data_IF_966911234452
#
_entry.id   IF_966911234452
#
_cell.length_a   1.000
_cell.length_b   1.000
_cell.length_c   1.000
_cell.angle_alpha   90.00
_cell.angle_beta   90.00
_cell.angle_gamma   90.00
#
_symmetry.space_group_name_H-M   'P 1'
#
loop_
_entity.id
_entity.type
_entity.pdbx_description
1 polymer ?
#
# COMPACT_ATOMS: atom_id res chain seq x y z
N UNK A 1 6.58 23.43 -1.03
CA UNK A 1 5.10 23.44 -1.45
C UNK A 1 4.50 21.81 -1.47
N UNK A 2 3.45 21.47 -0.77
CA UNK A 2 2.75 20.23 -1.69
C UNK A 2 2.45 19.95 -2.55
N UNK A 3 2.77 19.21 -3.92
CA UNK A 3 2.39 18.57 -4.46
C UNK A 3 0.66 18.52 -5.11
N UNK A 4 0.29 19.81 -5.84
CA UNK A 4 -1.36 19.51 -6.02
C UNK A 4 -1.75 17.83 -6.51
N UNK A 5 -2.84 17.65 -5.71
CA UNK A 5 -3.78 16.29 -6.15
C UNK A 5 -3.47 16.13 -8.03
N UNK A 6 -3.70 16.68 -8.24
CA UNK A 6 -3.99 17.00 -9.61
C UNK A 6 -2.53 16.81 -10.24
N UNK A 7 -1.56 17.15 -9.94
CA UNK A 7 -0.32 16.90 -10.48
C UNK A 7 0.29 15.76 -9.78
N UNK A 8 -0.14 14.96 -8.49
CA UNK A 8 -0.13 13.56 -7.99
C UNK A 8 -0.43 12.87 -9.16
N UNK A 9 -1.89 12.74 -9.56
CA UNK A 9 -2.47 12.06 -10.46
C UNK A 9 -2.50 12.14 -12.05
N UNK A 10 -1.92 13.06 -12.38
CA UNK A 10 -1.52 13.40 -13.65
C UNK A 10 0.12 12.66 -13.92
N UNK A 11 1.17 12.73 -13.44
CA UNK A 11 1.97 12.17 -12.81
C UNK A 11 2.33 10.59 -12.65
N UNK A 12 0.95 9.84 -12.15
CA UNK A 12 1.10 8.21 -11.91
C UNK A 12 1.40 7.73 -13.39
N UNK A 13 2.62 6.49 -13.85
CA UNK A 13 2.77 6.53 -14.07
C UNK A 13 1.81 5.61 -14.72
N UNK A 14 1.77 5.03 -16.16
CA UNK A 14 0.72 4.76 -17.59
C UNK A 14 1.01 3.08 -17.49
N UNK A 15 2.41 3.15 -17.47
CA UNK A 15 3.26 1.59 -17.63
C UNK A 15 4.83 2.10 -16.93
N UNK A 16 4.57 1.15 -16.11
CA UNK A 16 6.03 1.07 -15.48
C UNK A 16 6.12 -0.18 -14.52
N UNK A 17 6.89 -0.75 -13.31
CA UNK A 17 7.28 -1.87 -13.04
C UNK A 17 6.07 -2.31 -12.11
N UNK A 18 5.52 -1.12 -10.77
CA UNK A 18 4.26 -1.40 -10.12
C UNK A 18 3.31 -1.25 -11.25
N UNK A 19 2.78 -0.75 -12.19
CA UNK A 19 1.41 -0.78 -13.09
C UNK A 19 1.68 -2.57 -13.59
N UNK A 20 2.63 -2.86 -14.00
CA UNK A 20 3.31 -4.51 -14.65
C UNK A 20 2.81 -5.89 -13.54
N UNK A 21 3.27 -5.48 -12.57
CA UNK A 21 3.06 -6.11 -11.04
C UNK A 21 1.77 -6.41 -11.28
N UNK A 22 0.75 -4.59 -10.62
CA UNK A 22 -0.57 -4.66 -10.37
C UNK A 22 -1.62 -5.10 -11.32
N UNK A 23 -1.53 -5.08 -12.48
CA UNK A 23 -1.92 -5.62 -13.73
C UNK A 23 -1.72 -7.41 -13.45
N UNK A 24 -0.38 -8.01 -13.49
CA UNK A 24 -0.21 -9.57 -13.73
C UNK A 24 -0.92 -9.87 -12.11
N UNK A 25 -1.22 -8.98 -11.21
CA UNK A 25 -2.08 -9.53 -9.63
C UNK A 25 -3.49 -9.45 -10.28
N UNK A 26 -4.31 -8.77 -11.32
CA UNK A 26 -5.48 -8.82 -11.77
C UNK A 26 -6.08 -10.20 -11.38
N UNK A 27 -5.98 -11.25 -11.71
CA UNK A 27 -6.37 -12.63 -11.62
C UNK A 27 -6.87 -12.80 -10.22
N UNK A 28 -6.16 -12.08 -8.94
CA UNK A 28 -6.41 -12.18 -7.59
C UNK A 28 -8.03 -11.83 -7.36
N UNK A 29 -7.99 -10.42 -7.98
CA UNK A 29 -9.52 -9.86 -8.29
C UNK A 29 -9.93 -9.18 -9.66
N UNK A 30 -10.58 -10.20 -10.79
CA UNK A 30 -10.04 -10.38 -12.19
C UNK A 30 -11.26 -8.84 -12.07
N UNK A 31 -10.37 -7.71 -13.50
CA UNK A 31 -11.13 -6.27 -14.17
C UNK A 31 -11.95 -5.75 -12.47
N UNK A 32 -11.17 -5.83 -11.34
CA UNK A 32 -11.64 -5.13 -10.43
C UNK A 32 -10.68 -3.63 -10.60
N UNK A 33 -9.31 -3.67 -11.32
CA UNK A 33 -8.39 -2.58 -11.03
C UNK A 33 -8.43 -1.76 -12.64
N UNK A 34 -8.42 -0.84 -12.98
CA UNK A 34 -7.91 -0.26 -14.12
C UNK A 34 -6.57 1.17 -13.57
N UNK A 35 -5.83 1.33 -14.11
CA UNK A 35 -4.76 2.31 -13.88
C UNK A 35 -5.14 3.43 -14.96
N UNK A 36 -6.11 3.87 -14.48
CA UNK A 36 -6.68 5.40 -14.53
C UNK A 36 -5.53 5.94 -14.44
N UNK A 37 -5.09 6.73 -15.40
CA UNK A 37 -4.29 8.52 -14.74
C UNK A 37 -4.64 9.35 -15.55
N UNK A 38 -4.32 10.58 -14.95
CA UNK A 38 -4.35 11.89 -15.72
C UNK A 38 -6.12 12.17 -14.49
N UNK A 39 -6.03 13.32 -14.43
CA UNK A 39 -7.22 14.06 -12.83
C UNK A 39 -8.62 13.83 -14.25
N UNK A 40 -8.52 14.55 -14.70
CA UNK A 40 -9.33 14.64 -15.74
C UNK A 40 -10.31 12.89 -16.46
N UNK A 41 -9.67 12.33 -16.54
CA UNK A 41 -9.82 10.68 -16.55
C UNK A 41 -10.43 9.96 -16.07
N UNK A 42 -9.85 10.47 -14.64
CA UNK A 42 -10.48 9.88 -13.58
C UNK A 42 -11.49 11.09 -13.10
N UNK A 43 -12.07 12.03 -13.36
CA UNK A 43 -13.27 12.89 -13.41
C UNK A 43 -14.44 11.68 -14.01
N UNK A 44 -13.84 11.24 -15.27
CA UNK A 44 -14.92 11.46 -16.35
C UNK A 44 -15.41 9.43 -16.21
N UNK A 45 -14.33 8.80 -15.72
CA UNK A 45 -13.80 7.46 -15.00
C UNK A 45 -15.10 6.92 -13.94
N UNK A 46 -14.90 8.24 -12.80
CA UNK A 46 -15.62 7.82 -11.74
C UNK A 46 -17.22 8.78 -11.95
N UNK A 47 -17.20 9.85 -12.38
CA UNK A 47 -18.80 10.25 -12.34
C UNK A 47 -19.34 10.29 -13.70
N UNK A 48 -18.80 9.61 -14.49
CA UNK A 48 -19.59 9.43 -16.11
C UNK A 48 -19.44 10.69 -16.77
N UNK A 49 -19.19 12.08 -16.36
CA UNK A 49 -18.86 13.59 -16.73
C UNK A 49 -18.47 13.29 -17.80
N UNK A 50 -19.04 13.93 -19.39
CA UNK A 50 -18.29 14.12 -20.46
C UNK A 50 -18.47 15.85 -21.00
N UNK A 51 -18.72 16.08 -19.91
CA UNK A 51 -18.96 17.81 -20.80
C UNK A 51 -17.88 18.60 -19.90
N UNK A 52 -17.16 19.32 -20.26
CA UNK A 52 -15.82 20.13 -20.40
C UNK A 52 -15.86 21.24 -19.05
N UNK A 53 -16.87 22.04 -18.90
CA UNK A 53 -17.27 22.80 -18.15
C UNK A 53 -17.46 22.50 -16.86
N UNK A 54 -18.35 21.29 -16.39
CA UNK A 54 -18.81 20.51 -15.32
C UNK A 54 -17.13 19.76 -14.91
N UNK A 55 -16.35 18.99 -16.01
CA UNK A 55 -15.08 18.22 -15.22
C UNK A 55 -14.18 19.49 -14.96
N UNK A 56 -14.17 20.71 -15.27
CA UNK A 56 -13.27 21.96 -14.68
C UNK A 56 -14.41 22.07 -13.38
N UNK A 57 -15.54 22.61 -12.82
CA UNK A 57 -15.64 22.50 -11.84
C UNK A 57 -15.61 21.48 -10.83
N UNK A 58 -15.62 20.35 -10.87
CA UNK A 58 -15.53 19.15 -9.83
C UNK A 58 -13.89 18.87 -9.95
N UNK A 59 -12.85 19.78 -10.80
CA UNK A 59 -11.76 19.60 -11.24
C UNK A 59 -11.44 20.87 -9.80
N UNK A 60 -12.04 22.20 -9.43
CA UNK A 60 -11.55 23.03 -9.30
C UNK A 60 -12.07 22.99 -7.60
N UNK A 61 -13.59 22.09 -7.57
CA UNK A 61 -13.46 21.94 -6.26
C UNK A 61 -12.85 20.78 -5.38
N UNK A 62 -11.98 19.75 -6.24
CA UNK A 62 -11.61 18.82 -5.87
C UNK A 62 -10.33 19.95 -5.20
N UNK A 63 -9.68 20.75 -5.69
CA UNK A 63 -8.55 21.09 -5.83
C UNK A 63 -9.04 21.82 -4.21
N UNK A 64 -9.85 22.25 -3.99
CA UNK A 64 -10.66 23.42 -2.58
C UNK A 64 -10.58 22.33 -1.46
N UNK A 65 -11.24 21.10 -1.77
CA UNK A 65 -10.90 20.02 -0.56
C UNK A 65 -9.76 19.49 -0.38
N UNK A 66 -9.22 19.28 -1.43
CA UNK A 66 -7.67 18.86 -1.40
C UNK A 66 -6.70 19.86 -0.09
N UNK A 67 -6.97 21.19 -0.29
CA UNK A 67 -6.59 22.30 0.06
C UNK A 67 -6.97 22.49 1.58
N UNK A 68 -8.20 21.85 1.79
CA UNK A 68 -8.93 22.32 2.73
C UNK A 68 -7.87 21.33 3.79
N UNK A 69 -7.17 21.73 5.07
CA UNK A 69 -6.76 20.87 6.10
C UNK A 69 -7.69 20.58 7.43
N UNK A 70 -8.92 20.75 7.31
CA UNK A 70 -9.91 20.26 8.09
C UNK A 70 -10.12 18.75 7.43
N UNK A 71 -9.89 18.77 6.21
CA UNK A 71 -10.14 17.12 5.23
C UNK A 71 -8.70 16.25 5.71
N UNK A 72 -8.88 15.33 5.69
CA UNK A 72 -7.76 14.12 5.52
C UNK A 72 -7.17 13.56 4.75
N UNK A 73 -7.35 14.64 3.21
CA UNK A 73 -6.94 13.90 2.28
C UNK A 73 -5.44 14.03 2.00
N UNK A 74 -4.67 15.04 2.58
CA UNK A 74 -3.19 15.89 2.31
C UNK A 74 -2.29 14.25 3.16
N UNK A 75 -3.24 14.17 4.51
CA UNK A 75 -2.33 13.27 5.18
C UNK A 75 -2.63 11.71 4.90
N UNK A 76 -3.83 11.39 3.87
CA UNK A 76 -3.85 10.24 3.80
C UNK A 76 -2.85 9.94 2.49
N UNK A 77 -2.36 11.11 1.72
CA UNK A 77 -1.29 10.95 0.49
C UNK A 77 -0.37 10.71 1.66
N UNK A 78 0.30 11.56 2.14
CA UNK A 78 1.53 11.59 3.14
C UNK A 78 1.85 10.04 3.84
N UNK A 79 0.59 9.64 4.22
CA UNK A 79 0.65 8.31 5.20
C UNK A 79 0.82 7.31 3.67
N UNK A 80 0.40 7.05 2.59
CA UNK A 80 0.66 6.40 1.20
C UNK A 80 2.30 6.11 1.23
N UNK A 81 2.61 7.67 1.28
CA UNK A 81 3.74 8.10 0.16
C UNK A 81 5.19 7.44 1.84
N UNK A 82 4.90 7.32 3.03
CA UNK A 82 5.49 7.13 3.75
C UNK A 82 5.91 6.18 4.06
N UNK A 83 4.80 4.72 3.79
CA UNK A 83 4.98 3.58 4.12
C UNK A 83 5.87 2.86 2.71
N UNK A 84 5.49 3.47 1.29
CA UNK A 84 6.99 3.02 0.53
C UNK A 84 8.20 4.00 -0.03
N UNK A 85 8.05 5.45 1.13
CA UNK A 85 9.41 5.70 1.10
C UNK A 85 10.13 5.76 1.89
N UNK A 86 9.93 5.09 3.21
CA UNK A 86 11.15 4.34 4.01
C UNK A 86 11.76 3.51 3.83
N UNK A 87 11.50 2.30 2.88
CA UNK A 87 12.24 1.60 2.08
C UNK A 87 12.57 1.89 0.78
N UNK A 88 12.85 3.13 0.15
CA UNK A 88 13.40 4.02 -1.00
C UNK A 88 14.95 4.80 0.43
N UNK A 89 14.22 5.18 1.13
CA UNK A 89 15.64 5.92 1.85
C UNK A 89 16.92 5.01 2.25
N UNK A 90 16.53 3.75 3.32
CA UNK A 90 17.35 2.90 3.20
C UNK A 90 17.91 2.04 1.70
N UNK A 91 17.54 1.76 0.66
CA UNK A 91 17.72 1.34 -0.90
C UNK A 91 18.85 2.45 -1.43
N UNK A 92 18.37 3.67 -1.62
CA UNK A 92 18.93 4.83 -1.83
C UNK A 92 20.53 4.74 -1.38
N UNK A 93 20.73 4.83 0.06
CA UNK A 93 21.44 5.01 0.56
C UNK A 93 23.08 3.59 0.61
N UNK A 94 21.88 2.74 0.54
CA UNK A 94 22.71 1.48 -0.11
C UNK A 94 23.36 1.19 -1.59
N UNK A 95 22.48 1.72 -2.11
CA UNK A 95 22.54 2.57 -3.48
C UNK A 95 24.10 3.57 -3.79
N UNK A 96 24.19 4.22 -3.42
CA UNK A 96 25.05 5.56 -3.38
C UNK A 96 26.25 5.11 -2.77
N UNK A 97 26.49 4.75 -1.84
CA UNK A 97 27.89 3.92 -0.81
C UNK A 97 28.54 3.04 -2.14
N UNK A 98 28.03 2.90 -3.42
CA UNK A 98 28.23 1.59 -4.22
C UNK A 98 28.37 1.62 -6.10
N UNK A 99 28.68 3.26 -5.88
CA UNK A 99 29.48 3.62 -7.27
C UNK A 99 30.97 2.98 -7.44
N UNK A 100 31.50 1.59 -7.75
CA UNK A 100 32.77 1.29 -7.20
C UNK A 100 32.89 0.40 -7.11
N UNK A 101 32.04 -1.05 -6.67
CA UNK A 101 32.45 -2.42 -6.32
C UNK A 101 31.26 -2.99 -7.26
N UNK A 102 31.99 -4.28 -8.05
CA UNK A 102 31.89 -5.48 -8.48
C UNK A 102 31.63 -6.64 -6.96
N UNK A 103 30.69 -6.45 -6.75
CA UNK A 103 29.94 -7.84 -6.14
C UNK A 103 29.06 -7.83 -5.30
N UNK A 104 28.10 -9.09 -5.28
CA UNK A 104 27.02 -9.20 -4.74
C UNK A 104 26.17 -8.38 -4.08
N UNK A 105 25.16 -8.23 -4.75
CA UNK A 105 23.71 -7.15 -4.41
C UNK A 105 23.34 -7.42 -2.99
N UNK A 106 23.88 -8.26 -1.74
CA UNK A 106 22.90 -9.22 -0.85
C UNK A 106 24.18 -9.27 0.23
N UNK A 107 25.10 -8.79 0.41
CA UNK A 107 26.44 -9.14 1.59
C UNK A 107 25.54 -7.76 2.80
N UNK A 108 24.89 -7.04 2.25
CA UNK A 108 24.80 -6.01 3.81
C UNK A 108 23.64 -6.68 5.02
N UNK A 109 22.65 -7.77 4.22
CA UNK A 109 21.90 -8.69 5.09
C UNK A 109 22.32 -9.61 5.86
N UNK A 110 24.02 -9.53 6.42
CA UNK A 110 24.65 -10.72 6.57
C UNK A 110 24.99 -9.77 8.37
N UNK A 111 25.06 -8.73 9.04
CA UNK A 111 25.38 -8.13 10.18
C UNK A 111 24.04 -7.23 10.71
N UNK A 112 23.32 -7.97 11.66
CA UNK A 112 22.97 -6.83 12.21
C UNK A 112 21.21 -6.50 12.72
N UNK A 113 20.99 -7.33 11.32
CA UNK A 113 19.86 -7.06 11.33
C UNK A 113 18.23 -8.08 11.62
N UNK A 114 17.26 -7.52 12.43
CA UNK A 114 16.17 -8.89 12.40
C UNK A 114 16.17 -10.05 11.52
N UNK A 115 15.48 -10.78 11.93
CA UNK A 115 15.34 -12.05 11.12
C UNK A 115 14.67 -11.55 10.14
N UNK A 116 14.79 -11.70 8.52
CA UNK A 116 13.88 -11.41 7.55
C UNK A 116 12.40 -11.13 7.52
N UNK A 117 12.06 -12.38 8.49
CA UNK A 117 10.45 -13.02 8.58
C UNK A 117 9.98 -11.74 9.67
N UNK A 118 10.51 -11.28 10.37
CA UNK A 118 10.17 -10.11 11.46
C UNK A 118 10.03 -8.80 11.08
N UNK A 119 11.25 -8.39 9.98
CA UNK A 119 11.58 -7.12 9.05
C UNK A 119 10.16 -7.28 8.46
N UNK A 120 9.68 -8.55 7.43
CA UNK A 120 8.46 -8.15 6.89
C UNK A 120 7.44 -8.51 7.37
N UNK A 121 7.08 -8.98 8.77
CA UNK A 121 5.95 -9.06 9.43
C UNK A 121 5.60 -8.00 9.96
N UNK A 122 6.57 -6.85 10.60
CA UNK A 122 6.67 -6.13 11.20
C UNK A 122 5.88 -4.62 9.90
N UNK A 123 6.98 -5.02 8.71
CA UNK A 123 6.32 -3.99 7.54
C UNK A 123 4.70 -4.48 7.12
N UNK A 124 4.49 -6.06 6.71
CA UNK A 124 3.02 -6.08 6.44
C UNK A 124 1.93 -5.34 7.54
N UNK A 125 2.48 -5.09 9.14
CA UNK A 125 1.47 -4.36 10.09
C UNK A 125 1.42 -3.16 9.94
N UNK A 126 2.26 -2.78 9.76
CA UNK A 126 2.55 -1.23 9.69
C UNK A 126 1.60 -0.84 8.20
N UNK A 127 1.86 -1.35 7.36
CA UNK A 127 1.19 -1.32 5.81
C UNK A 127 -0.43 -1.50 5.91
N UNK A 128 -0.94 -2.31 7.28
CA UNK A 128 -2.20 -2.34 7.82
C UNK A 128 -2.85 -0.91 7.66
N UNK A 129 -1.85 -0.89 9.26
CA UNK A 129 -2.55 -0.04 9.93
C UNK A 129 -2.41 1.74 9.05
N UNK A 130 -1.10 2.02 8.57
CA UNK A 130 -1.48 2.90 7.72
C UNK A 130 -2.45 3.14 6.66
N UNK A 131 -3.37 1.58 5.77
CA UNK A 131 -4.35 1.81 5.20
C UNK A 131 -5.18 2.28 5.80
N UNK A 132 -5.70 1.48 7.33
CA UNK A 132 -6.67 2.19 8.61
C UNK A 132 -6.54 3.66 9.06
N UNK A 133 -5.19 4.09 9.08
CA UNK A 133 -5.37 5.48 9.19
C UNK A 133 -5.76 6.19 8.50
N UNK A 134 -5.30 5.93 6.67
CA UNK A 134 -5.42 6.71 5.74
C UNK A 134 -7.46 6.42 5.25
N UNK A 135 -8.00 5.53 5.35
CA UNK A 135 -9.10 5.29 5.35
C UNK A 135 -9.97 6.51 6.08
N UNK A 136 -9.21 6.36 7.43
CA UNK A 136 -10.26 7.33 8.70
C UNK A 136 -10.13 8.24 8.16
N UNK A 137 -9.00 8.96 7.56
CA UNK A 137 -8.88 10.42 7.33
C UNK A 137 -9.54 10.87 5.70
N UNK A 138 -9.38 9.63 5.24
CA UNK A 138 -10.70 10.13 3.66
C UNK A 138 -11.54 10.10 4.08
N UNK A 139 -12.13 9.48 4.77
CA UNK A 139 -14.06 9.41 4.86
C UNK A 139 -14.36 10.13 6.33
N UNK A 140 -13.56 10.95 7.07
CA UNK A 140 -13.34 11.99 7.82
C UNK A 140 -13.64 11.39 8.98
N UNK A 141 -13.58 9.91 9.79
CA UNK A 141 -13.76 9.71 10.58
C UNK A 141 -13.42 10.04 12.40
N UNK A 142 -14.72 9.96 13.07
CA UNK A 142 -14.35 10.63 14.60
C UNK A 142 -13.63 9.64 15.14
N UNK A 143 -13.53 8.15 14.91
CA UNK A 143 -12.22 7.67 15.66
C UNK A 143 -12.15 6.44 14.61
N UNK A 144 -10.96 5.82 14.92
CA UNK A 144 -10.52 4.55 14.26
C UNK A 144 -10.81 3.27 14.89
N UNK A 145 -11.36 2.40 14.02
CA UNK A 145 -11.76 1.07 14.66
C UNK A 145 -10.92 -0.21 13.91
N UNK A 146 -10.85 -0.95 14.23
CA UNK A 146 -9.97 -2.09 13.41
C UNK A 146 -11.15 -3.08 12.91
N UNK A 147 -12.38 -3.33 13.82
CA UNK A 147 -13.34 -4.07 13.27
C UNK A 147 -14.22 -3.46 12.19
N UNK A 148 -14.59 -2.04 12.32
CA UNK A 148 -15.13 -1.23 11.23
C UNK A 148 -14.31 -1.12 10.26
N UNK A 149 -13.25 -1.28 10.13
CA UNK A 149 -12.30 -0.60 9.10
C UNK A 149 -12.45 -2.48 8.54
N UNK A 150 -12.01 -3.68 8.90
CA UNK A 150 -12.63 -4.88 8.35
C UNK A 150 -13.82 -5.19 7.58
N UNK A 151 -14.57 -4.52 7.98
CA UNK A 151 -16.05 -4.50 7.35
C UNK A 151 -15.96 -3.73 6.18
N UNK A 152 -15.46 -2.69 6.34
CA UNK A 152 -15.21 -2.29 5.01
C UNK A 152 -14.38 -1.99 4.09
N UNK A 153 -13.29 -3.41 4.29
CA UNK A 153 -12.82 -4.29 3.43
C UNK A 153 -13.53 -4.90 2.67
N UNK A 154 -14.71 -5.87 3.50
CA UNK A 154 -14.91 -6.62 3.10
C UNK A 154 -16.31 -5.92 1.95
N UNK A 155 -16.42 -4.63 2.24
CA UNK A 155 -18.27 -4.58 2.08
C UNK A 155 -17.56 -3.16 1.22
N UNK A 156 -16.92 -2.42 1.08
CA UNK A 156 -16.87 -1.10 -0.07
C UNK A 156 -15.40 -1.04 -0.35
N UNK A 157 -14.54 -1.85 -0.07
CA UNK A 157 -13.09 -1.60 -1.28
C UNK A 157 -13.36 -2.00 -2.26
N UNK A 158 -12.75 -1.05 -3.35
CA UNK A 158 -13.21 -1.37 -5.14
C UNK A 158 -11.84 -1.00 -5.59
N UNK A 159 -11.67 -0.95 -7.05
CA UNK A 159 -10.91 -0.48 -7.57
C UNK A 159 -9.27 -0.40 -6.87
N UNK A 160 -9.15 0.96 -6.83
CA UNK A 160 -7.47 1.14 -6.77
C UNK A 160 -7.31 0.35 -4.97
N UNK A 161 -8.39 0.76 -4.42
CA UNK A 161 -7.78 0.43 -2.76
C UNK A 161 -8.32 -1.36 -2.35
N UNK A 162 -9.08 -1.84 -3.46
CA UNK A 162 -8.92 -3.19 -3.36
C UNK A 162 -7.81 -3.85 -3.43
N UNK A 163 -7.38 -3.42 -4.88
CA UNK A 163 -6.18 -3.57 -5.64
C UNK A 163 -4.59 -3.47 -4.39
N UNK A 164 -4.67 -2.97 -3.78
CA UNK A 164 -3.99 -2.98 -3.05
C UNK A 164 -3.95 -3.78 -1.81
N UNK A 165 -5.18 -4.31 -1.53
CA UNK A 165 -4.51 -5.27 -0.25
C UNK A 165 -5.09 -6.26 -1.09
N UNK A 166 -5.30 -6.68 -2.10
CA UNK A 166 -4.86 -7.91 -3.22
C UNK A 166 -3.12 -7.62 -3.09
N UNK A 167 -2.27 -6.82 -3.54
CA UNK A 167 -0.87 -6.85 -3.97
C UNK A 167 -0.40 -6.64 -2.27
N UNK A 168 -1.00 -6.23 -1.30
CA UNK A 168 -0.39 -6.32 0.11
C UNK A 168 -0.55 -7.83 0.75
N UNK A 169 -1.68 -8.92 0.20
CA UNK A 169 -1.72 -9.97 0.95
C UNK A 169 -0.56 -10.54 -0.01
N UNK A 170 -0.32 -10.58 -1.56
CA UNK A 170 0.52 -10.87 -2.20
C UNK A 170 1.85 -10.92 -2.32
N UNK A 171 2.49 -9.61 -2.14
CA UNK A 171 3.97 -9.29 -2.21
C UNK A 171 4.29 -8.93 -0.75
N UNK A 172 3.66 -8.58 0.24
CA UNK A 172 4.25 -8.51 1.99
C UNK A 172 3.71 -9.39 2.71
N UNK A 173 2.69 -10.50 2.07
CA UNK A 173 2.06 -11.50 3.14
C UNK A 173 2.67 -12.74 1.97
N UNK A 174 2.61 -13.61 1.01
CA UNK A 174 2.63 -14.97 0.65
C UNK A 174 4.23 -14.87 -0.14
N UNK A 175 4.81 -14.11 -0.61
CA UNK A 175 6.15 -13.94 -1.40
C UNK A 175 7.43 -14.00 -0.32
N UNK A 176 7.12 -13.52 0.69
CA UNK A 176 8.39 -13.13 1.55
C UNK A 176 8.24 -13.80 3.03
N UNK A 177 6.81 -14.19 3.28
CA UNK A 177 6.46 -14.71 4.29
C UNK A 177 5.64 -16.13 4.23
N UNK A 178 5.74 -16.68 3.33
CA UNK A 178 4.71 -17.94 2.29
C UNK A 178 3.86 -18.17 2.87
N UNK A 179 2.87 -19.58 2.52
CA UNK A 179 1.45 -19.79 2.95
C UNK A 179 1.12 -19.66 4.57
N UNK A 180 1.60 -19.74 5.35
CA UNK A 180 1.52 -19.55 6.77
C UNK A 180 2.11 -17.76 7.08
N UNK A 181 1.97 -16.87 6.60
CA UNK A 181 2.56 -15.80 6.73
C UNK A 181 1.28 -14.99 8.09
N UNK A 182 0.48 -15.65 7.78
CA UNK A 182 -0.70 -14.79 8.78
C UNK A 182 -0.01 -15.75 10.51
N UNK A 183 0.10 -16.88 10.34
CA UNK A 183 0.78 -17.40 11.62
C UNK A 183 2.16 -16.85 12.04
N UNK A 184 2.84 -16.67 11.18
CA UNK A 184 4.13 -16.19 11.23
C UNK A 184 4.00 -14.48 11.66
N UNK A 185 3.05 -13.51 11.63
CA UNK A 185 3.12 -12.45 11.69
C UNK A 185 2.73 -12.33 12.96
N UNK A 186 1.66 -13.05 13.23
CA UNK A 186 1.00 -13.38 15.05
C UNK A 186 1.84 -13.69 15.68
N UNK A 187 3.12 -14.75 15.43
CA UNK A 187 4.10 -14.74 16.02
C UNK A 187 5.12 -13.96 16.64
N UNK A 188 5.32 -12.95 15.61
CA UNK A 188 6.10 -12.28 15.57
C UNK A 188 5.54 -10.99 16.64
N UNK A 189 4.55 -10.80 16.54
CA UNK A 189 3.64 -9.75 17.18
C UNK A 189 3.89 -10.36 18.44
N UNK A 190 3.26 -11.41 19.11
CA UNK A 190 3.41 -12.15 20.46
C UNK A 190 5.20 -12.48 21.07
N UNK A 191 6.17 -12.26 20.24
CA UNK A 191 7.44 -13.19 20.96
C UNK A 191 8.16 -12.01 20.87
N UNK A 192 8.14 -11.49 19.96
CA UNK A 192 9.21 -10.04 19.61
C UNK A 192 8.40 -8.67 20.63
N UNK A 193 7.13 -7.97 20.35
CA UNK A 193 5.96 -7.54 21.05
C UNK A 193 6.85 -6.32 20.68
N UNK A 194 6.78 -4.89 21.85
CA UNK A 194 7.35 -3.30 21.15
C UNK A 194 8.95 -3.50 20.41
N UNK A 195 9.46 -4.35 20.59
CA UNK A 195 10.96 -3.95 20.48
C UNK A 195 11.13 -4.40 18.68
N UNK A 196 10.44 -5.16 17.98
CA UNK A 196 10.06 -5.54 16.85
C UNK A 196 9.84 -4.04 16.14
N UNK A 197 9.48 -2.88 16.27
CA UNK A 197 8.60 -1.84 15.87
C UNK A 197 9.76 -0.91 15.80
N UNK A 198 10.35 -0.54 16.92
CA UNK A 198 10.99 0.77 18.12
C UNK A 198 11.92 1.07 16.68
N UNK A 199 12.88 0.20 16.06
CA UNK A 199 13.77 0.65 15.15
C UNK A 199 13.19 1.02 13.63
N UNK A 200 11.99 0.43 13.27
CA UNK A 200 11.10 0.85 12.25
C UNK A 200 11.23 2.36 11.94
N UNK A 201 11.36 2.86 10.44
CA UNK A 201 11.26 4.43 10.46
C UNK A 201 9.67 4.28 10.09
N UNK A 202 9.13 3.91 9.52
CA UNK A 202 7.90 4.02 9.46
C UNK A 202 6.58 4.14 10.72
N UNK A 203 7.15 3.02 11.98
CA UNK A 203 6.22 3.23 12.84
C UNK A 203 7.14 4.86 13.51
N UNK A 204 8.45 5.10 13.32
CA UNK A 204 8.42 5.95 14.12
C UNK A 204 7.83 7.40 13.65
N UNK A 205 7.36 7.27 11.87
CA UNK A 205 7.35 8.32 11.47
C UNK A 205 5.42 8.35 12.08
N UNK A 206 5.04 7.67 11.78
CA UNK A 206 3.47 7.29 12.44
C UNK A 206 3.05 7.19 13.77
N UNK A 207 3.99 6.79 14.54
CA UNK A 207 3.54 6.57 15.59
C UNK A 207 2.45 7.47 16.74
N UNK A 208 2.50 8.72 16.17
CA UNK A 208 1.97 10.00 17.12
C UNK A 208 0.40 9.75 16.42
N UNK A 209 0.27 9.10 15.30
CA UNK A 209 -1.22 9.05 14.62
C UNK A 209 -2.03 7.74 14.97
N UNK A 210 -1.20 6.59 15.77
CA UNK A 210 -2.15 5.55 15.98
C UNK A 210 -2.74 6.18 17.19
N UNK A 211 -4.08 5.66 17.56
CA UNK A 211 -4.78 5.76 18.37
C UNK A 211 -3.97 5.18 19.68
N UNK A 212 -4.41 5.24 21.15
CA UNK A 212 -3.64 5.05 22.49
C UNK A 212 -2.58 5.21 22.60
N UNK A 213 -2.65 4.42 24.54
CA UNK A 213 -1.36 4.75 24.55
C UNK A 213 -0.92 3.22 23.92
N UNK A 214 -1.58 2.27 24.26
CA UNK A 214 -0.82 0.88 23.85
C UNK A 214 -1.18 0.47 22.03
N UNK A 215 0.36 1.08 21.86
CA UNK A 215 0.44 1.22 20.20
C UNK A 215 0.21 0.11 19.30
N UNK A 216 1.14 -1.17 20.38
CA UNK A 216 1.20 -2.70 19.97
C UNK A 216 -0.03 -3.79 20.17
N UNK A 217 -0.66 -3.11 21.17
CA UNK A 217 -2.21 -3.33 21.27
C UNK A 217 -3.38 -3.02 19.93
N UNK A 218 -2.62 -1.97 19.75
CA UNK A 218 -3.72 -1.06 18.09
C UNK A 218 -2.98 -2.14 17.03
N UNK A 219 -1.83 -2.14 16.62
CA UNK A 219 -1.46 -2.88 16.12
C UNK A 219 -1.90 -4.13 15.52
N UNK A 220 -1.66 -4.58 16.67
CA UNK A 220 -2.22 -6.22 16.76
C UNK A 220 -3.84 -6.80 16.84
N UNK A 221 -4.16 -5.71 17.34
CA UNK A 221 -5.97 -5.88 16.71
C UNK A 221 -6.05 -5.33 15.48
N UNK A 222 -5.52 -4.46 15.08
CA UNK A 222 -5.59 -3.77 13.34
C UNK A 222 -4.99 -5.38 12.72
N UNK A 223 -3.81 -6.15 12.75
CA UNK A 223 -3.48 -7.41 12.50
C UNK A 223 -4.97 -8.06 12.14
N UNK A 224 -5.61 -8.34 13.63
CA UNK A 224 -6.01 -10.23 13.91
C UNK A 224 -7.61 -9.08 13.10
N UNK A 225 -8.24 -8.29 13.14
CA UNK A 225 -9.17 -7.61 12.56
C UNK A 225 -9.36 -8.22 10.98
N UNK A 226 -7.87 -7.75 9.93
CA UNK A 226 -8.34 -8.17 8.82
C UNK A 226 -7.52 -9.44 8.45
N UNK A 227 -6.94 -10.47 8.98
CA UNK A 227 -6.68 -11.77 9.06
C UNK A 227 -8.13 -12.68 8.78
N UNK A 228 -9.03 -12.51 8.97
CA UNK A 228 -10.32 -13.17 8.15
C UNK A 228 -10.20 -12.88 6.83
N UNK A 229 -9.89 -11.79 6.23
CA UNK A 229 -10.44 -11.08 4.85
C UNK A 229 -9.24 -11.40 4.06
N UNK A 230 -7.76 -11.22 4.70
CA UNK A 230 -6.72 -12.39 4.00
C UNK A 230 -7.06 -13.52 3.60
N UNK A 231 -7.59 -14.69 4.55
CA UNK A 231 -7.64 -15.97 4.72
C UNK A 231 -8.62 -16.00 3.77
N UNK A 232 -10.05 -15.50 3.62
CA UNK A 232 -10.99 -15.91 2.74
C UNK A 232 -10.53 -14.88 1.07
N UNK A 233 -9.77 -14.25 0.64
CA UNK A 233 -8.74 -13.83 -0.16
C UNK A 233 -8.12 -14.94 -0.81
N UNK A 234 -6.92 -15.26 -0.09
CA UNK A 234 -6.05 -16.74 -0.55
C UNK A 234 -6.71 -17.82 -0.85
N UNK A 235 -7.84 -18.16 0.08
CA UNK A 235 -8.10 -19.20 -0.05
C UNK A 235 -9.70 -19.15 -1.47
N UNK A 236 -10.29 -18.15 -1.78
CA UNK A 236 -11.23 -18.29 -3.03
C UNK A 236 -10.54 -17.57 -4.15
N UNK A 237 -9.20 -16.93 -4.56
CA UNK A 237 -8.56 -16.78 -5.27
C UNK A 237 -7.05 -17.84 -5.66
N UNK A 238 -7.37 -19.36 -4.12
CA UNK A 238 -6.52 -19.87 -4.24
C UNK A 238 -4.60 -19.81 -4.44
N UNK A 239 -4.61 -18.61 -3.78
CA UNK A 239 -3.65 -17.78 -3.74
C UNK A 239 -2.05 -18.76 -3.08
N UNK A 240 -0.79 -18.97 -3.76
CA UNK A 240 0.42 -19.68 -3.69
C UNK A 240 1.33 -19.21 -3.37
N UNK A 241 2.37 -18.86 -2.76
CA UNK A 241 3.36 -18.26 -3.45
C UNK A 241 3.87 -18.15 -4.93
N UNK A 242 4.14 -19.55 -5.26
CA UNK A 242 4.15 -20.27 -6.48
C UNK A 242 4.12 -19.63 -7.69
N UNK A 243 2.25 -19.66 -7.42
CA UNK A 243 1.13 -18.71 -8.23
C UNK A 243 1.54 -17.30 -8.61
N UNK A 244 1.37 -17.29 -7.52
CA UNK A 244 1.47 -15.48 -7.30
C UNK A 244 3.19 -14.94 -8.22
N UNK A 245 4.22 -15.25 -8.15
CA UNK A 245 5.87 -16.07 -8.86
C UNK A 245 5.39 -16.06 -10.43
N UNK A 246 4.63 -17.39 -10.76
CA UNK A 246 4.18 -17.05 -12.15
C UNK A 246 3.93 -16.87 -12.96
N UNK A 247 2.99 -15.78 -12.55
CA UNK A 247 2.12 -14.88 -12.93
C UNK A 247 3.19 -13.36 -12.73
N UNK A 248 4.28 -13.15 -12.30
CA UNK A 248 5.19 -12.47 -12.08
C UNK A 248 6.45 -12.36 -13.06
N UNK A 249 6.48 -13.58 -13.59
CA UNK A 249 7.57 -13.93 -13.89
C UNK A 249 7.70 -13.24 -15.92
N UNK A 250 6.68 -13.23 -15.71
CA UNK A 250 6.19 -12.75 -17.46
C UNK A 250 6.77 -11.07 -17.82
N UNK A 251 7.36 -10.30 -16.62
CA UNK A 251 7.98 -9.46 -16.35
C UNK A 251 9.72 -9.31 -16.03
N UNK A 252 10.03 -9.88 -15.65
CA UNK A 252 11.00 -10.24 -14.59
C UNK A 252 11.65 -11.64 -14.90
N UNK A 253 12.87 -11.92 -15.62
CA UNK A 253 13.66 -12.70 -16.01
C UNK A 253 14.38 -13.42 -14.30
N UNK A 254 13.96 -14.27 -13.89
CA UNK A 254 14.48 -15.47 -12.37
C UNK A 254 15.31 -16.25 -12.47
N UNK A 255 16.08 -16.36 -11.54
CA UNK A 255 16.77 -17.93 -11.53
C UNK A 255 15.70 -18.25 -10.24
N UNK A 256 15.12 -20.07 -10.59
CA UNK A 256 14.34 -20.56 -9.59
C UNK A 256 14.95 -20.34 -8.24
N UNK A 257 15.93 -20.49 -7.73
CA UNK A 257 16.30 -20.93 -6.55
C UNK A 257 16.64 -19.34 -5.53
N UNK A 258 15.39 -18.56 -6.09
CA UNK A 258 15.95 -16.65 -5.47
C UNK A 258 14.72 -16.21 -4.66
N UNK A 259 13.49 -16.90 -4.67
CA UNK A 259 12.02 -16.23 -4.31
C UNK A 259 12.34 -15.13 -3.28
N UNK A 260 13.27 -15.11 -2.05
CA UNK A 260 13.55 -14.25 -1.44
C UNK A 260 14.23 -12.98 -1.54
N UNK A 261 15.28 -13.18 -2.86
CA UNK A 261 15.60 -12.15 -3.45
C UNK A 261 14.69 -11.48 -4.84
N UNK A 262 13.11 -11.76 -4.92
CA UNK A 262 12.31 -11.55 -5.35
C UNK A 262 11.42 -10.49 -4.70
N UNK A 263 10.84 -11.19 -3.45
CA UNK A 263 10.44 -10.32 -2.82
C UNK A 263 10.84 -8.82 -2.36
N UNK A 264 12.15 -9.05 -1.98
CA UNK A 264 12.82 -7.96 -1.43
C UNK A 264 13.28 -6.60 -2.90
N UNK A 265 13.34 -7.25 -4.13
CA UNK A 265 13.22 -6.58 -5.39
C UNK A 265 11.77 -5.88 -5.92
N UNK A 266 11.13 -6.59 -5.68
CA UNK A 266 9.28 -6.43 -5.70
C UNK A 266 8.91 -5.40 -5.10
N UNK A 267 8.96 -5.37 -3.71
CA UNK A 267 9.52 -4.39 -2.54
C UNK A 267 10.56 -3.27 -2.75
N UNK A 268 11.67 -3.19 -3.01
CA UNK A 268 12.14 -2.22 -3.85
C UNK A 268 12.15 -1.55 -4.79
N UNK A 269 11.30 -1.83 -5.97
CA UNK A 269 11.00 -1.71 -7.70
C UNK A 269 9.75 -1.42 -7.58
N UNK A 270 9.05 -1.62 -6.99
CA UNK A 270 7.05 -1.14 -6.98
C UNK A 270 7.31 -0.05 -5.84
N UNK A 271 6.10 0.67 -6.43
CA UNK A 271 5.36 1.94 -5.35
C UNK A 271 3.98 1.86 -5.23
N UNK A 272 3.55 0.37 -5.05
CA UNK A 272 2.12 0.01 -5.34
C UNK A 272 1.15 0.20 -4.12
N UNK A 273 1.61 0.77 -3.16
CA UNK A 273 0.73 1.50 -2.31
C UNK A 273 0.93 2.84 -2.12
N UNK A 274 1.58 3.77 -2.65
CA UNK A 274 1.61 4.76 -3.38
C UNK A 274 1.32 5.23 -4.02
N UNK A 275 1.09 4.53 -5.22
CA UNK A 275 0.34 4.71 -6.85
C UNK A 275 -1.20 4.69 -6.84
N UNK A 276 -1.74 2.97 -5.77
CA UNK A 276 -2.99 3.20 -5.38
C UNK A 276 -3.60 3.67 -5.02
N UNK A 277 -2.50 4.15 -3.88
CA UNK A 277 -3.05 5.08 -2.41
C UNK A 277 -3.79 6.83 -3.08
N UNK A 278 -2.55 7.07 -4.21
CA UNK A 278 -2.94 8.43 -4.90
C UNK A 278 -4.21 8.24 -5.43
N UNK A 279 -4.42 6.57 -6.69
CA UNK A 279 -5.90 6.78 -7.47
C UNK A 279 -6.91 6.82 -6.19
N UNK A 280 -6.68 6.29 -4.92
CA UNK A 280 -8.16 6.25 -3.83
C UNK A 280 -8.19 7.31 -3.50
N UNK A 281 -7.24 8.52 -2.89
CA UNK A 281 -7.56 9.39 -2.61
C UNK A 281 -8.07 10.47 -3.60
N UNK A 282 -7.66 10.51 -4.78
CA UNK A 282 -8.35 11.05 -6.05
C UNK A 282 -9.69 10.85 -6.52
N UNK A 283 -10.50 9.56 -6.40
CA UNK A 283 -11.40 8.69 -6.41
C UNK A 283 -12.05 9.79 -5.44
N UNK A 284 -11.72 9.10 -4.28
CA UNK A 284 -12.95 10.18 -3.13
C UNK A 284 -13.11 11.20 -3.08
N UNK A 285 -12.23 12.55 -3.30
CA UNK A 285 -11.80 13.83 -3.62
C UNK A 285 -13.08 14.00 -5.04
N UNK A 286 -13.17 13.49 -5.93
CA UNK A 286 -14.32 13.54 -7.05
C UNK A 286 -15.36 13.40 -6.89
N UNK A 287 -15.53 12.10 -5.93
CA UNK A 287 -16.73 11.47 -5.62
C UNK A 287 -17.34 12.57 -4.75
N UNK A 288 -16.23 13.57 -3.67
CA UNK A 288 -17.05 14.46 -3.09
C UNK A 288 -17.65 15.52 -3.60
N UNK A 289 -16.25 16.03 -4.62
CA UNK A 289 -16.62 17.25 -5.66
C UNK A 289 -17.65 17.63 -6.32
N UNK A 290 -18.20 16.17 -6.69
CA UNK A 290 -19.12 15.86 -7.53
C UNK A 290 -20.41 15.65 -6.97
N UNK A 291 -20.53 16.07 -5.59
CA UNK A 291 -21.63 16.60 -5.22
C UNK A 291 -22.01 17.78 -5.24
N UNK A 292 -23.50 17.80 -5.97
CA UNK A 292 -23.70 18.91 -6.43
C UNK A 292 -23.94 19.85 -7.63
N UNK A 293 -22.86 18.89 -8.66
CA UNK A 293 -22.88 19.47 -9.94
C UNK A 293 -23.18 18.29 -10.75
#
# INVERSE_FOLDING_TARGET
>A
MSESIIQLVDTLPSNNLTVKVLNALDYVIPGKWQNVVGFDNTIKAVTGVSDANKIMQIRNRAIELYNDKSKGYQQAIWLYQTVDGADKAMGAAAMANKVGEKIGFLSFLNKLTPKADTIQSVDLCLKIVVELLAYAKINGLPSINPKTFATEINQHYTDAALMRMAALVCIDGLVPLGPNFLQKVQNTLSSEGQSAFTSNPVFSSVSSLIPGEDKLGFISNSFGAVSGWMTNLVGSAGLTPQNVFSHLEGFIEFSDDKLDFVAAFLDQATNYYEHTGIQTVARALIREAAKGI
#
